data_IF_289483243592
#
_entry.id   IF_289483243592
#
_cell.length_a   1.000
_cell.length_b   1.000
_cell.length_c   1.000
_cell.angle_alpha   90.00
_cell.angle_beta   90.00
_cell.angle_gamma   90.00
#
_symmetry.space_group_name_H-M   'P 1'
#
loop_
_entity.id
_entity.type
_entity.pdbx_description
1 polymer ?
#
# COMPACT_ATOMS: atom_id res chain seq x y z
N UNK A 1 16.86 6.99 -13.07
CA UNK A 1 16.94 5.48 -12.62
C UNK A 1 15.46 5.03 -12.76
N UNK A 2 14.32 6.43 -11.86
CA UNK A 2 13.18 4.99 -11.78
C UNK A 2 12.58 4.68 -12.77
N UNK A 3 11.93 5.74 -14.15
CA UNK A 3 11.67 5.68 -15.37
C UNK A 3 12.44 4.16 -15.97
N UNK A 4 13.48 4.05 -16.16
CA UNK A 4 14.18 3.46 -16.83
C UNK A 4 14.18 1.88 -16.29
N UNK A 5 14.12 1.57 -14.57
CA UNK A 5 14.08 0.28 -14.24
C UNK A 5 12.66 0.10 -14.43
N UNK A 6 11.33 0.95 -14.38
CA UNK A 6 9.91 0.47 -14.41
C UNK A 6 10.23 0.33 -15.87
N UNK A 7 10.63 1.27 -17.22
CA UNK A 7 10.18 1.22 -18.03
C UNK A 7 10.90 -0.91 -18.97
N UNK A 8 12.18 -1.03 -18.40
CA UNK A 8 12.46 -2.11 -19.01
C UNK A 8 11.97 -3.37 -18.34
N UNK A 9 11.81 -3.18 -16.73
CA UNK A 9 11.05 -4.38 -16.32
C UNK A 9 9.02 -4.66 -17.04
N UNK A 10 8.99 -3.50 -17.61
CA UNK A 10 7.66 -3.62 -18.48
C UNK A 10 7.97 -4.04 -19.49
N UNK A 11 9.50 -4.01 -20.26
CA UNK A 11 9.46 -4.11 -21.25
C UNK A 11 9.36 -5.58 -21.72
N UNK A 12 10.38 -6.11 -20.46
CA UNK A 12 10.27 -7.74 -20.22
C UNK A 12 9.21 -8.54 -20.47
N UNK A 13 8.21 -7.91 -19.58
CA UNK A 13 6.66 -8.48 -19.41
C UNK A 13 6.06 -8.55 -20.69
N UNK A 14 6.29 -7.54 -21.46
CA UNK A 14 5.57 -7.92 -22.71
C UNK A 14 6.57 -8.50 -23.65
N UNK A 15 7.76 -8.74 -23.86
CA UNK A 15 8.84 -9.04 -24.40
C UNK A 15 8.46 -11.28 -24.26
N UNK A 16 8.09 -11.26 -22.69
CA UNK A 16 7.39 -12.73 -22.81
C UNK A 16 5.90 -12.95 -22.49
N UNK A 17 5.29 -12.15 -23.69
CA UNK A 17 4.21 -12.75 -23.40
C UNK A 17 2.58 -12.26 -22.81
N UNK A 18 3.30 -11.33 -22.04
CA UNK A 18 2.55 -10.76 -20.77
C UNK A 18 1.47 -9.79 -20.84
N UNK A 19 0.79 -9.41 -20.10
CA UNK A 19 -0.36 -8.25 -20.15
C UNK A 19 0.51 -7.13 -19.43
N UNK A 20 0.53 -5.70 -20.16
CA UNK A 20 0.40 -4.86 -18.83
C UNK A 20 -0.34 -4.67 -17.53
N UNK A 21 -1.38 -5.23 -17.47
CA UNK A 21 -2.12 -5.03 -16.58
C UNK A 21 -1.51 -6.25 -15.38
N UNK A 22 -0.95 -7.03 -16.05
CA UNK A 22 0.11 -8.51 -15.11
C UNK A 22 0.87 -7.47 -14.44
N UNK A 23 1.93 -6.96 -15.46
CA UNK A 23 3.27 -5.98 -14.86
C UNK A 23 2.82 -4.85 -14.24
N UNK A 24 1.52 -4.41 -13.99
CA UNK A 24 1.30 -3.36 -12.99
C UNK A 24 0.41 -4.03 -11.49
N UNK A 25 -0.27 -5.30 -11.88
CA UNK A 25 -0.03 -6.38 -10.80
C UNK A 25 0.65 -6.51 -10.14
N UNK A 26 1.79 -6.60 -10.50
CA UNK A 26 3.29 -7.02 -9.93
C UNK A 26 3.81 -6.09 -9.48
N UNK A 27 3.99 -4.83 -9.85
CA UNK A 27 4.72 -3.61 -9.51
C UNK A 27 3.48 -3.84 -8.13
N UNK A 28 2.14 -3.49 -8.02
CA UNK A 28 1.63 -3.66 -6.59
C UNK A 28 2.25 -4.40 -5.54
N UNK A 29 2.05 -5.49 -6.03
CA UNK A 29 2.66 -6.98 -4.90
C UNK A 29 4.10 -6.27 -5.01
N UNK A 30 4.66 -6.27 -5.69
CA UNK A 30 6.18 -5.87 -4.95
C UNK A 30 5.85 -4.97 -3.84
N UNK A 31 5.35 -3.60 -3.73
CA UNK A 31 5.23 -2.52 -2.81
C UNK A 31 4.65 -3.40 -1.91
N UNK A 32 3.31 -4.11 -1.95
CA UNK A 32 2.59 -5.01 -1.02
C UNK A 32 3.73 -5.73 0.02
N UNK A 33 4.68 -6.53 -0.43
CA UNK A 33 5.61 -7.13 -0.07
C UNK A 33 6.44 -6.90 0.65
N UNK A 34 7.26 -5.59 0.25
CA UNK A 34 7.97 -4.66 0.46
C UNK A 34 7.18 -4.24 1.84
N UNK A 35 6.06 -3.72 1.87
CA UNK A 35 5.88 -2.76 3.78
C UNK A 35 5.02 -3.93 4.58
N UNK A 36 4.71 -5.25 4.03
CA UNK A 36 3.76 -6.25 5.29
C UNK A 36 4.98 -7.40 5.12
N UNK A 37 4.94 -8.13 4.53
CA UNK A 37 5.77 -9.86 5.05
C UNK A 37 7.09 -9.40 5.50
N UNK A 38 7.70 -8.16 4.18
CA UNK A 38 9.51 -8.39 4.79
C UNK A 38 9.57 -7.78 5.79
N UNK A 39 8.59 -6.74 6.32
CA UNK A 39 8.61 -5.62 7.52
C UNK A 39 8.24 -7.09 8.76
N UNK A 40 6.96 -7.36 8.72
CA UNK A 40 6.80 -8.75 9.90
C UNK A 40 7.63 -9.53 9.85
N UNK A 41 8.46 -10.26 8.95
CA UNK A 41 9.35 -11.32 8.80
C UNK A 41 10.90 -10.94 9.14
N UNK A 42 11.44 -10.01 8.71
CA UNK A 42 12.27 -8.95 9.60
C UNK A 42 12.00 -8.40 11.60
N UNK A 43 11.22 -8.02 11.29
CA UNK A 43 11.03 -8.17 12.84
C UNK A 43 10.77 -9.22 13.67
N UNK A 44 10.62 -10.25 13.09
CA UNK A 44 10.40 -11.77 13.82
C UNK A 44 11.62 -12.31 14.16
N UNK A 45 12.65 -12.44 12.90
CA UNK A 45 13.82 -12.37 12.70
C UNK A 45 14.45 -11.96 13.83
N UNK A 46 14.77 -10.79 14.14
CA UNK A 46 15.51 -9.94 15.30
C UNK A 46 14.63 -10.35 16.59
N UNK A 47 13.58 -10.78 16.58
CA UNK A 47 13.10 -10.76 18.01
C UNK A 47 13.68 -12.70 18.40
N UNK A 48 13.67 -13.31 17.79
CA UNK A 48 14.08 -14.85 17.33
C UNK A 48 15.59 -14.66 17.62
N UNK A 49 16.36 -13.54 17.11
CA UNK A 49 17.71 -13.55 17.37
C UNK A 49 18.29 -12.72 18.96
N UNK A 50 17.38 -11.95 19.48
CA UNK A 50 17.08 -11.60 20.73
C UNK A 50 16.29 -12.74 21.91
N UNK A 51 16.19 -13.50 21.57
CA UNK A 51 15.26 -14.63 22.53
C UNK A 51 13.80 -14.11 22.96
N UNK A 52 13.51 -13.48 22.50
CA UNK A 52 11.72 -12.69 22.48
C UNK A 52 10.50 -13.70 21.93
N UNK A 53 9.84 -13.58 22.45
CA UNK A 53 8.93 -14.70 21.96
C UNK A 53 8.18 -14.34 20.67
N UNK A 54 7.76 -15.20 19.91
CA UNK A 54 7.46 -14.78 18.49
C UNK A 54 5.73 -15.16 18.05
N UNK A 55 5.33 -14.43 17.22
CA UNK A 55 4.01 -14.95 17.04
C UNK A 55 3.56 -16.18 16.47
N UNK A 56 2.51 -16.95 16.89
CA UNK A 56 2.24 -18.39 16.25
C UNK A 56 1.70 -18.08 15.06
N UNK A 57 2.45 -19.10 14.42
CA UNK A 57 1.49 -18.95 12.54
C UNK A 57 0.68 -19.53 12.92
N UNK A 58 -0.67 -18.53 12.43
CA UNK A 58 -2.32 -19.14 12.57
C UNK A 58 -2.48 -19.61 10.82
N UNK A 59 -2.39 -20.12 10.38
CA UNK A 59 -3.34 -20.88 9.58
C UNK A 59 -4.32 -20.11 8.92
N UNK A 60 -4.07 -19.62 8.10
CA UNK A 60 -5.50 -19.33 7.40
C UNK A 60 -6.28 -19.84 6.55
N UNK A 61 -7.48 -19.56 7.03
CA UNK A 61 -8.87 -20.33 6.62
C UNK A 61 -8.77 -20.71 4.87
N UNK A 62 -8.84 -21.44 4.38
CA UNK A 62 -8.74 -21.74 2.78
C UNK A 62 -10.28 -22.17 2.42
N UNK A 63 -11.20 -21.78 3.37
CA UNK A 63 -13.00 -22.07 2.39
C UNK A 63 -12.93 -20.49 2.29
N UNK A 64 -13.43 -20.90 0.60
CA UNK A 64 -13.51 -20.12 -0.22
C UNK A 64 -15.15 -20.05 -0.54
N UNK A 65 -15.90 -19.04 -0.61
CA UNK A 65 -17.19 -18.78 -0.03
C UNK A 65 -17.27 -18.42 -2.05
N UNK A 66 -18.67 -18.30 -2.75
CA UNK A 66 -18.76 -18.23 -4.11
C UNK A 66 -18.89 -16.87 -4.33
N UNK A 67 -18.80 -15.18 -3.31
CA UNK A 67 -19.02 -14.07 -3.42
C UNK A 67 -17.09 -13.73 -3.08
N UNK A 68 -16.44 -14.39 -2.74
CA UNK A 68 -15.14 -14.42 -2.94
C UNK A 68 -14.12 -15.59 -3.90
N UNK A 69 -14.87 -15.94 -4.31
CA UNK A 69 -14.43 -16.59 -6.15
C UNK A 69 -14.70 -15.46 -6.99
N UNK A 70 -15.66 -15.23 -7.15
CA UNK A 70 -16.48 -13.98 -8.53
C UNK A 70 -15.32 -12.69 -7.85
N UNK A 71 -15.00 -12.76 -6.55
CA UNK A 71 -13.94 -11.39 -6.35
C UNK A 71 -12.55 -11.73 -6.91
N UNK A 72 -12.18 -12.59 -6.51
CA UNK A 72 -11.05 -13.22 -7.15
C UNK A 72 -10.70 -13.43 -8.53
N UNK A 73 -11.55 -13.93 -9.36
CA UNK A 73 -11.90 -13.95 -10.69
C UNK A 73 -11.40 -12.60 -11.76
N UNK A 74 -12.42 -11.60 -10.66
CA UNK A 74 -12.07 -10.33 -11.03
C UNK A 74 -10.95 -9.59 -10.78
N UNK A 75 -10.40 -9.71 -9.88
CA UNK A 75 -8.89 -8.91 -9.65
C UNK A 75 -9.10 -8.26 -8.66
N UNK A 76 -10.05 -8.61 -8.01
CA UNK A 76 -10.41 -7.65 -6.73
C UNK A 76 -9.63 -7.45 -5.10
N UNK A 77 -9.41 -7.33 -4.78
CA UNK A 77 -8.42 -7.52 -3.38
C UNK A 77 -9.51 -7.83 -2.46
N UNK A 78 -8.99 -8.60 -1.64
CA UNK A 78 -9.98 -9.15 -0.56
C UNK A 78 -9.56 -9.00 1.04
N UNK A 79 -10.11 -8.76 1.85
CA UNK A 79 -9.59 -7.75 2.94
C UNK A 79 -10.22 -8.02 4.07
N UNK A 80 -11.60 -8.66 3.73
CA UNK A 80 -12.74 -8.97 4.80
C UNK A 80 -11.97 -9.78 6.39
N UNK A 81 -10.98 -10.34 5.80
CA UNK A 81 -10.31 -10.98 7.15
C UNK A 81 -9.62 -10.51 7.58
N UNK A 82 -9.43 -9.72 9.27
CA UNK A 82 -8.85 -8.86 9.82
C UNK A 82 -7.30 -9.71 9.95
N UNK A 83 -6.71 -8.68 9.50
CA UNK A 83 -4.86 -8.68 9.68
C UNK A 83 -4.00 -7.90 9.57
N UNK A 84 -2.66 -7.75 11.08
CA UNK A 84 -2.19 -6.26 11.08
C UNK A 84 -1.20 -6.62 9.67
N UNK A 85 -0.70 -7.15 9.12
CA UNK A 85 -0.30 -6.94 7.63
C UNK A 85 -0.89 -5.64 6.74
N UNK A 86 -2.46 -5.82 7.07
CA UNK A 86 -2.82 -4.44 6.28
C UNK A 86 -2.72 -3.09 6.87
N UNK A 87 -2.18 -3.11 8.24
CA UNK A 87 -1.97 -1.84 8.88
C UNK A 87 -1.18 -0.81 8.24
N UNK A 88 0.50 -1.38 7.98
CA UNK A 88 1.08 -0.87 7.09
C UNK A 88 1.05 -0.30 5.72
N UNK A 89 0.29 -0.86 4.71
CA UNK A 89 0.09 -0.62 3.63
C UNK A 89 -1.10 0.30 3.86
N UNK A 90 -2.08 0.13 4.79
CA UNK A 90 -3.40 1.26 4.39
C UNK A 90 -2.59 2.51 5.36
N UNK A 91 -1.43 2.36 6.04
CA UNK A 91 -0.99 3.67 6.62
C UNK A 91 -0.30 4.39 5.27
N UNK A 92 0.66 3.57 4.34
CA UNK A 92 1.69 3.88 3.46
C UNK A 92 0.25 5.00 2.24
N UNK A 93 -0.89 3.91 1.93
CA UNK A 93 -1.69 4.78 1.24
C UNK A 93 -2.34 6.09 1.62
N UNK A 94 -2.88 6.07 2.85
CA UNK A 94 -3.35 7.27 3.01
C UNK A 94 -2.16 8.36 3.00
N UNK A 95 -0.93 7.84 3.88
CA UNK A 95 0.21 9.00 3.93
C UNK A 95 0.31 9.43 2.45
N UNK A 96 0.59 8.32 1.26
CA UNK A 96 0.36 8.95 -0.17
C UNK A 96 -0.42 9.98 -0.70
N UNK A 97 -2.22 9.30 -0.31
CA UNK A 97 -2.72 10.35 -0.75
C UNK A 97 -2.25 11.96 -0.14
N UNK A 98 -2.39 11.68 1.15
CA UNK A 98 -2.56 13.25 1.94
C UNK A 98 -1.03 13.89 1.26
N UNK A 99 0.06 13.46 0.99
CA UNK A 99 1.11 14.37 0.43
C UNK A 99 0.89 14.35 -0.71
N UNK A 100 -0.35 13.43 -2.37
CA UNK A 100 -0.78 14.32 -2.99
C UNK A 100 -1.41 15.35 -2.96
N UNK A 101 -2.59 15.14 -2.31
CA UNK A 101 -3.21 16.29 -2.30
C UNK A 101 -2.89 17.54 -1.87
N UNK A 102 -2.05 17.14 -0.69
CA UNK A 102 -1.39 18.82 -0.01
C UNK A 102 -0.19 19.07 -1.21
N UNK A 103 0.21 18.14 -1.55
CA UNK A 103 1.29 19.01 -3.06
C UNK A 103 0.66 19.35 -3.86
N UNK A 104 -0.46 19.08 -4.47
CA UNK A 104 -0.89 19.70 -5.21
C UNK A 104 -1.75 20.66 -5.22
N UNK A 105 -2.12 21.23 -4.19
CA UNK A 105 -2.30 22.35 -3.51
C UNK A 105 -1.53 23.20 -3.68
N UNK A 106 -0.23 23.08 -2.83
CA UNK A 106 1.20 23.61 -2.93
C UNK A 106 1.24 24.12 -3.81
N UNK A 107 1.54 23.64 -4.92
CA UNK A 107 1.93 23.55 -6.70
C UNK A 107 0.77 24.31 -7.38
N UNK A 108 -0.69 24.17 -7.27
CA UNK A 108 -1.73 25.35 -7.55
C UNK A 108 -1.55 26.60 -7.13
N UNK A 109 -1.14 26.53 -6.19
CA UNK A 109 -1.03 28.08 -4.55
C UNK A 109 0.29 28.73 -5.43
N UNK A 110 1.82 28.08 -5.64
CA UNK A 110 3.01 28.77 -6.30
C UNK A 110 3.49 28.76 -7.28
N UNK A 111 2.07 27.83 -8.48
CA UNK A 111 2.41 28.12 -9.51
C UNK A 111 3.89 27.17 -9.75
N UNK A 112 4.27 26.46 -9.43
CA UNK A 112 5.60 26.04 -9.50
C UNK A 112 5.33 24.59 -9.65
N UNK A 113 5.29 24.05 -10.62
CA UNK A 113 4.83 22.61 -11.23
C UNK A 113 6.39 22.24 -10.82
N UNK A 114 7.15 22.63 -11.93
CA UNK A 114 8.52 22.22 -12.04
C UNK A 114 9.37 21.35 -10.98
N UNK A 115 9.25 22.70 -10.18
CA UNK A 115 9.93 22.42 -8.52
C UNK A 115 9.41 20.99 -7.75
N UNK A 116 7.96 20.89 -8.16
CA UNK A 116 7.55 19.84 -7.05
C UNK A 116 7.31 18.58 -7.71
N UNK A 117 7.27 18.51 -9.34
CA UNK A 117 7.27 17.96 -10.46
C UNK A 117 7.64 15.99 -9.64
N UNK A 118 8.74 15.73 -9.39
CA UNK A 118 9.22 14.79 -9.21
C UNK A 118 8.35 14.22 -8.10
N UNK A 119 8.21 14.82 -6.72
CA UNK A 119 7.66 14.65 -5.36
C UNK A 119 5.96 14.62 -5.80
N UNK A 120 5.53 15.23 -6.54
CA UNK A 120 4.28 14.51 -7.39
C UNK A 120 4.12 13.76 -7.83
N UNK A 121 4.81 12.97 -8.77
CA UNK A 121 4.89 11.78 -9.91
C UNK A 121 5.50 10.84 -8.48
N UNK A 122 6.11 10.63 -7.60
CA UNK A 122 6.53 9.55 -7.36
C UNK A 122 5.10 9.40 -6.40
N UNK A 123 4.41 10.93 -5.95
CA UNK A 123 3.36 10.45 -4.73
C UNK A 123 2.15 9.72 -5.39
N UNK A 124 1.95 10.24 -6.74
CA UNK A 124 0.85 10.37 -7.70
C UNK A 124 1.16 8.43 -8.10
N UNK A 125 1.93 8.21 -8.26
CA UNK A 125 2.55 6.61 -8.35
C UNK A 125 1.79 5.47 -7.21
N UNK A 126 2.39 6.11 -6.39
CA UNK A 126 2.04 5.42 -4.98
C UNK A 126 0.66 5.52 -4.64
N UNK A 127 -0.27 6.82 -5.04
CA UNK A 127 -1.83 6.60 -4.70
C UNK A 127 -2.33 5.71 -5.95
N UNK A 128 -1.70 5.97 -7.36
CA UNK A 128 -2.20 5.07 -8.44
C UNK A 128 -1.98 3.34 -7.77
N UNK A 129 -0.90 3.17 -7.32
CA UNK A 129 -0.67 1.36 -6.72
C UNK A 129 -1.58 1.19 -5.36
N UNK A 130 -2.02 2.47 -4.80
CA UNK A 130 -2.99 2.22 -3.84
C UNK A 130 -4.31 2.18 -3.76
N UNK A 131 -4.91 2.41 -5.18
CA UNK A 131 -6.23 2.07 -5.48
C UNK A 131 -7.24 1.43 -4.59
N UNK A 132 -7.01 0.00 -5.09
CA UNK A 132 -7.66 -1.22 -4.14
C UNK A 132 -7.92 -1.00 -2.55
N UNK A 133 -6.62 -0.13 -2.25
CA UNK A 133 -6.59 0.00 -0.92
C UNK A 133 -7.81 1.13 0.17
N UNK A 134 -7.83 2.32 -1.05
CA UNK A 134 -8.59 3.14 -1.08
C UNK A 134 -10.20 2.66 -1.29
N UNK A 135 -10.77 2.10 -2.52
CA UNK A 135 -11.76 1.19 -2.75
C UNK A 135 -11.62 -0.01 -1.45
N UNK A 136 -11.32 -0.46 -1.19
CA UNK A 136 -10.81 -1.32 0.22
C UNK A 136 -11.65 -0.69 1.61
N UNK A 137 -11.18 0.74 1.76
CA UNK A 137 -11.80 1.19 3.16
C UNK A 137 -12.92 2.38 2.98
N UNK A 138 -13.04 2.73 1.94
CA UNK A 138 -13.82 3.80 1.83
C UNK A 138 -14.85 3.38 1.02
N UNK A 139 -15.24 2.99 -0.72
CA UNK A 139 -15.84 3.13 -1.50
C UNK A 139 -16.74 1.83 -1.16
N UNK A 140 -16.23 1.00 -1.01
CA UNK A 140 -17.32 -0.50 -1.15
C UNK A 140 -17.68 -1.25 0.45
N UNK A 141 -18.44 -1.26 0.18
CA UNK A 141 -19.68 -2.32 1.25
C UNK A 141 -19.88 -3.69 1.86
N UNK A 142 -19.37 -4.26 0.59
CA UNK A 142 -19.35 -6.17 0.49
C UNK A 142 -18.23 -6.31 1.88
N UNK A 143 -18.51 -7.69 2.15
CA UNK A 143 -17.94 -8.34 3.38
C UNK A 143 -16.39 -8.66 2.66
N UNK A 144 -15.66 -8.35 1.14
CA UNK A 144 -14.51 -7.91 1.15
C UNK A 144 -13.88 -6.55 1.58
N UNK A 145 -14.93 -5.73 2.05
CA UNK A 145 -14.31 -4.60 2.76
C UNK A 145 -13.24 -4.54 3.91
N UNK A 146 -12.15 -3.97 3.77
CA UNK A 146 -11.16 -3.61 4.67
C UNK A 146 -12.25 -3.63 6.40
N UNK A 147 -11.56 -3.71 6.95
CA UNK A 147 -12.37 -3.86 8.39
C UNK A 147 -11.58 -2.69 8.93
N UNK A 148 -13.04 -1.85 9.41
CA UNK A 148 -12.98 -0.78 10.11
C UNK A 148 -11.49 -0.25 10.92
N UNK A 149 -11.42 -1.30 12.03
CA UNK A 149 -10.09 -1.43 13.31
C UNK A 149 -9.27 -1.62 12.44
N UNK A 150 -8.83 -1.57 11.43
CA UNK A 150 -7.58 -1.31 10.10
C UNK A 150 -7.55 -0.37 9.76
N UNK A 151 -8.11 0.14 9.66
CA UNK A 151 -8.60 1.68 8.92
C UNK A 151 -8.12 3.11 9.78
N UNK A 152 -8.86 2.57 11.18
CA UNK A 152 -9.30 3.43 12.21
C UNK A 152 -7.46 3.59 12.51
N UNK A 153 -7.05 1.99 13.24
CA UNK A 153 -5.59 2.34 13.20
C UNK A 153 -4.70 3.05 12.23
N UNK A 154 -4.65 2.57 11.26
CA UNK A 154 -3.86 3.39 10.25
C UNK A 154 -3.96 4.83 10.27
N UNK A 155 -5.19 5.68 10.36
CA UNK A 155 -5.19 6.89 10.02
C UNK A 155 -5.01 7.37 11.68
N UNK A 156 -5.13 6.69 12.94
CA UNK A 156 -4.14 7.21 14.15
C UNK A 156 -2.53 7.24 13.79
N UNK A 157 -1.95 5.91 13.29
CA UNK A 157 -0.85 5.64 12.72
C UNK A 157 -0.25 7.03 12.16
N UNK A 158 -0.80 7.65 10.96
CA UNK A 158 -0.60 8.70 10.24
C UNK A 158 -0.54 9.69 11.06
N UNK A 159 -1.80 10.04 11.79
CA UNK A 159 -1.41 10.80 12.39
C UNK A 159 -0.65 11.44 13.65
N UNK A 160 0.14 10.24 14.48
CA UNK A 160 1.18 10.24 14.90
C UNK A 160 2.40 10.17 14.29
N UNK A 161 2.54 9.88 13.02
CA UNK A 161 3.78 10.15 12.15
C UNK A 161 4.05 11.52 12.10
N UNK A 162 2.70 11.92 11.36
CA UNK A 162 2.76 13.69 11.26
C UNK A 162 3.08 14.22 12.29
N UNK A 163 2.00 13.73 13.47
CA UNK A 163 3.16 14.76 14.41
C UNK A 163 4.33 14.56 14.63
N UNK A 164 5.42 13.81 14.89
CA UNK A 164 6.30 13.38 15.11
C UNK A 164 7.50 14.39 13.96
N UNK A 165 6.80 14.22 12.87
CA UNK A 165 7.13 14.82 11.51
C UNK A 165 7.08 16.59 11.92
N UNK A 166 6.38 16.75 12.26
CA UNK A 166 6.20 18.19 12.25
C UNK A 166 6.40 18.97 14.17
N UNK A 167 6.87 18.07 14.98
CA UNK A 167 7.61 18.47 16.07
C UNK A 167 9.71 18.14 15.97
N UNK A 168 9.71 17.38 14.93
CA UNK A 168 11.36 17.11 14.58
C UNK A 168 11.45 18.39 13.53
N UNK A 169 10.72 18.25 12.42
CA UNK A 169 11.35 18.89 11.31
C UNK A 169 10.70 21.21 11.70
N UNK A 170 10.27 21.22 12.78
CA UNK A 170 9.71 22.35 13.57
C UNK A 170 9.07 22.87 12.20
N UNK A 171 8.20 22.32 11.57
CA UNK A 171 7.11 22.84 10.85
C UNK A 171 5.35 22.61 11.30
#
# INVERSE_FOLDING_TARGET
MFLAAYGQDCLDFILAQSTFQRWWSDQRMWLIRALSPFVFGTIEFVMKRLGLPTHEFVVTSKVIDAELSRRYDQGVFEFGVPSPMFVPLATAAILNLIAFLGGFVLVLKERSFCSFFIQMFIAGFGVMNSLPFYEGMVLRRDKGRMPTKTTLTSTLLVGLLYGIASFVLKI
#
